data_IF_827727919517
#
_entry.id   IF_827727919517
#
_cell.length_a   1.000
_cell.length_b   1.000
_cell.length_c   1.000
_cell.angle_alpha   90.00
_cell.angle_beta   90.00
_cell.angle_gamma   90.00
#
_symmetry.space_group_name_H-M   'P 1'
#
loop_
_entity.id
_entity.type
_entity.pdbx_description
1 polymer ?
#
# COMPACT_ATOMS: atom_id res chain seq x y z
N UNK A 1 -15.56 13.67 -8.86
CA UNK A 1 -15.08 14.02 -7.60
C UNK A 1 -13.99 13.10 -6.65
N UNK A 2 -12.64 13.78 -6.58
CA UNK A 2 -11.75 12.65 -6.24
C UNK A 2 -11.40 12.45 -4.67
N UNK A 3 -11.68 11.01 -4.77
CA UNK A 3 -12.01 10.23 -2.87
C UNK A 3 -10.37 10.50 -2.84
N UNK A 4 -9.90 10.67 -1.23
CA UNK A 4 -9.04 10.21 -0.33
C UNK A 4 -8.42 9.64 0.54
N UNK A 5 -7.72 8.45 0.31
CA UNK A 5 -7.56 7.71 1.29
C UNK A 5 -6.43 7.82 1.68
N UNK A 6 -6.21 7.75 3.25
CA UNK A 6 -5.02 7.53 3.88
C UNK A 6 -4.96 5.86 4.49
N UNK A 7 -3.43 5.40 3.89
CA UNK A 7 -3.79 3.69 4.42
C UNK A 7 -1.94 3.65 4.90
N UNK A 8 -2.29 2.86 5.97
CA UNK A 8 -1.39 2.61 6.60
C UNK A 8 -0.55 1.00 6.92
N UNK A 9 0.52 0.60 6.25
CA UNK A 9 0.77 -1.10 6.07
C UNK A 9 1.93 -0.67 6.44
N UNK A 10 2.45 -2.14 6.51
CA UNK A 10 3.85 -2.41 7.30
C UNK A 10 5.02 -2.73 6.23
N UNK A 11 3.90 -2.96 4.98
CA UNK A 11 5.19 -2.86 3.61
C UNK A 11 4.42 -2.31 2.45
N UNK A 12 4.89 -2.36 1.42
CA UNK A 12 4.63 -1.57 -0.28
C UNK A 12 5.12 -2.02 -1.05
N UNK A 13 4.80 -1.73 -2.51
CA UNK A 13 5.93 -1.72 -3.36
C UNK A 13 6.83 -0.56 -3.63
N UNK A 14 8.44 -0.83 -3.87
CA UNK A 14 8.84 -1.60 -3.91
C UNK A 14 9.76 -2.99 -2.66
N UNK A 15 9.37 -2.45 -1.94
CA UNK A 15 10.11 -2.68 -0.45
C UNK A 15 10.05 -3.83 -0.02
N UNK A 16 9.33 -5.61 -0.68
CA UNK A 16 8.89 -6.16 0.46
C UNK A 16 8.47 -7.35 -0.36
N UNK A 17 9.34 -8.81 0.71
CA UNK A 17 8.94 -9.71 0.56
C UNK A 17 7.02 -10.33 0.72
N UNK A 18 6.90 -9.55 1.89
CA UNK A 18 5.19 -9.71 2.21
C UNK A 18 4.31 -10.43 1.79
N UNK A 19 4.29 -11.04 0.46
CA UNK A 19 3.56 -11.52 -0.24
C UNK A 19 2.22 -10.81 -0.57
N UNK A 20 1.14 -11.68 0.24
CA UNK A 20 -0.34 -11.26 -0.03
C UNK A 20 -1.08 -10.02 0.39
N UNK A 21 -0.33 -9.48 1.63
CA UNK A 21 -1.16 -8.04 1.98
C UNK A 21 -0.68 -7.20 1.09
N UNK A 22 0.69 -6.85 0.19
CA UNK A 22 0.91 -5.66 -0.54
C UNK A 22 0.49 -6.25 -2.16
N UNK A 23 0.39 -7.26 -2.11
CA UNK A 23 -0.65 -7.86 -3.43
C UNK A 23 -1.85 -7.32 -3.42
N UNK A 24 -2.71 -7.40 -2.48
CA UNK A 24 -3.94 -7.53 -2.08
C UNK A 24 -3.90 -5.50 -2.15
N UNK A 25 -3.48 -4.75 -1.64
CA UNK A 25 -3.46 -3.64 -1.29
C UNK A 25 -2.86 -2.96 -2.68
N UNK A 26 -1.98 -3.52 -3.70
CA UNK A 26 -1.48 -2.71 -4.50
C UNK A 26 -2.56 -2.67 -5.81
N UNK A 27 -3.42 -3.96 -5.47
CA UNK A 27 -3.96 -4.51 -6.53
C UNK A 27 -5.28 -3.38 -6.35
N UNK A 28 -6.13 -3.18 -4.92
CA UNK A 28 -6.78 -2.55 -4.70
C UNK A 28 -6.55 -0.62 -5.40
N UNK A 29 -5.09 -0.08 -5.10
CA UNK A 29 -5.47 1.01 -5.79
C UNK A 29 -5.12 0.73 -7.17
N UNK A 30 -4.62 -0.04 -7.52
CA UNK A 30 -4.84 0.06 -8.96
C UNK A 30 -6.48 -0.20 -9.65
N UNK A 31 -7.37 -0.79 -8.93
CA UNK A 31 -8.71 -0.49 -9.22
C UNK A 31 -9.39 0.47 -8.89
N UNK A 32 -8.90 1.25 -8.32
CA UNK A 32 -10.05 2.14 -8.04
C UNK A 32 -8.66 3.83 -8.60
N UNK A 33 -8.83 4.11 -9.89
CA UNK A 33 -7.92 4.98 -10.53
C UNK A 33 -8.33 6.42 -10.29
N UNK A 34 -9.71 6.93 -9.76
CA UNK A 34 -10.32 8.02 -9.58
C UNK A 34 -10.05 8.19 -7.96
N UNK A 35 -9.44 7.51 -7.39
CA UNK A 35 -8.75 7.51 -5.62
C UNK A 35 -7.40 7.79 -5.44
N UNK A 36 -7.32 8.94 -4.38
CA UNK A 36 -5.75 9.11 -4.21
C UNK A 36 -5.45 8.68 -3.27
N UNK A 37 -4.23 7.85 -3.10
CA UNK A 37 -4.04 7.07 -2.06
C UNK A 37 -2.50 7.25 -1.35
N UNK A 38 -2.80 8.07 -0.15
CA UNK A 38 -2.04 7.86 0.58
C UNK A 38 -0.88 6.77 1.63
N UNK A 39 -0.01 6.11 1.28
CA UNK A 39 0.54 5.18 1.81
C UNK A 39 1.85 5.37 2.77
N UNK A 40 1.37 5.10 3.92
CA UNK A 40 2.32 5.33 5.11
C UNK A 40 2.96 4.29 5.56
N UNK A 41 4.19 3.25 4.65
CA UNK A 41 4.84 2.60 5.05
C UNK A 41 6.08 2.34 5.62
N UNK A 42 6.63 1.25 6.56
CA UNK A 42 8.01 1.48 7.05
C UNK A 42 9.63 1.32 5.70
N UNK A 43 10.47 1.64 5.62
CA UNK A 43 11.45 1.78 5.15
C UNK A 43 12.46 0.77 5.50
N UNK A 44 12.29 -0.01 6.48
CA UNK A 44 13.16 -1.41 7.10
C UNK A 44 11.99 -2.29 7.48
N UNK A 45 12.82 -3.25 7.72
CA UNK A 45 11.92 -4.92 7.66
C UNK A 45 11.32 -4.90 9.40
N UNK A 46 10.16 -5.62 9.32
CA UNK A 46 9.31 -5.68 10.26
C UNK A 46 9.83 -7.02 11.15
N UNK A 47 10.22 -6.74 12.37
CA UNK A 47 10.92 -7.85 13.53
C UNK A 47 12.37 -8.57 12.82
N UNK A 48 12.76 -7.23 11.92
CA UNK A 48 14.94 -7.69 11.67
C UNK A 48 15.52 -7.81 13.01
#
# INVERSE_FOLDING_TARGET
MTSSVCLTIDWYLPGTNSGGPVRSVANLVAAMPNTHFYIITRNTDYCS
#
